data_IF_686818474659
#
_entry.id   IF_686818474659
#
_cell.length_a   1.000
_cell.length_b   1.000
_cell.length_c   1.000
_cell.angle_alpha   90.00
_cell.angle_beta   90.00
_cell.angle_gamma   90.00
#
_symmetry.space_group_name_H-M   'P 1'
#
loop_
_entity.id
_entity.type
_entity.pdbx_description
1 polymer ?
#
# COMPACT_ATOMS: atom_id res chain seq x y z
N UNK A 1 -8.07 1.28 26.24
CA UNK A 1 -7.63 2.29 24.86
C UNK A 1 -8.78 2.11 24.09
N UNK A 2 -8.67 3.54 22.84
CA UNK A 2 -10.12 2.90 21.92
C UNK A 2 -8.90 3.48 20.53
N UNK A 3 -9.28 2.32 20.22
CA UNK A 3 -8.50 2.16 18.40
C UNK A 3 -9.20 2.35 17.37
N UNK A 4 -8.76 3.06 16.40
CA UNK A 4 -9.17 3.04 14.95
C UNK A 4 -8.20 2.39 14.12
N UNK A 5 -8.78 0.89 13.66
CA UNK A 5 -8.36 0.01 12.89
C UNK A 5 -8.95 0.69 11.38
N UNK A 6 -7.76 0.57 10.56
CA UNK A 6 -8.29 1.08 9.13
C UNK A 6 -8.43 0.41 8.06
N UNK A 7 -9.08 -0.40 7.19
CA UNK A 7 -9.25 -1.19 5.81
C UNK A 7 -10.84 -1.89 6.28
N UNK A 8 -10.74 -2.64 5.19
CA UNK A 8 -11.82 -3.48 4.52
C UNK A 8 -11.61 -5.13 4.34
N UNK A 9 -10.33 -5.38 4.45
CA UNK A 9 -10.13 -6.89 3.89
C UNK A 9 -10.22 -7.64 4.75
N UNK A 10 -9.97 -9.23 4.53
CA UNK A 10 -10.16 -10.30 5.32
C UNK A 10 -8.35 -10.04 6.64
N UNK A 11 -7.64 -9.35 6.06
CA UNK A 11 -6.51 -9.21 6.91
C UNK A 11 -7.02 -8.29 8.09
N UNK A 12 -7.75 -7.29 7.97
CA UNK A 12 -8.48 -6.19 8.39
C UNK A 12 -9.07 -6.83 9.68
N UNK A 13 -10.56 -8.22 9.15
CA UNK A 13 -11.14 -8.33 10.23
C UNK A 13 -10.44 -9.51 11.34
N UNK A 14 -9.54 -9.99 10.72
CA UNK A 14 -8.44 -10.92 11.89
C UNK A 14 -7.74 -9.74 12.52
N UNK A 15 -6.85 -8.86 12.25
CA UNK A 15 -6.76 -7.83 13.18
C UNK A 15 -7.75 -7.11 14.28
N UNK A 16 -9.14 -7.06 13.67
CA UNK A 16 -10.27 -6.60 14.89
C UNK A 16 -10.47 -8.11 15.17
N UNK A 17 -10.62 -9.16 15.12
CA UNK A 17 -10.60 -10.25 16.15
C UNK A 17 -9.74 -10.51 17.03
N UNK A 18 -8.88 -10.01 16.36
CA UNK A 18 -7.19 -10.26 17.58
C UNK A 18 -7.16 -8.84 18.55
N UNK A 19 -7.61 -7.71 18.00
CA UNK A 19 -7.75 -6.62 18.76
C UNK A 19 -8.88 -6.62 20.07
N UNK A 20 -10.15 -7.17 19.69
CA UNK A 20 -11.37 -7.47 20.50
C UNK A 20 -10.90 -8.14 21.41
N UNK A 21 -9.99 -9.15 21.78
CA UNK A 21 -9.65 -10.22 22.83
C UNK A 21 -8.79 -9.28 23.62
N UNK A 22 -8.11 -8.05 23.64
CA UNK A 22 -7.61 -7.43 24.22
C UNK A 22 -7.93 -6.68 25.51
N UNK A 23 -7.81 -6.73 26.52
CA UNK A 23 -8.46 -6.22 28.09
C UNK A 23 -7.61 -5.25 28.03
N UNK A 24 -7.17 -4.27 27.52
CA UNK A 24 -6.93 -3.23 27.42
C UNK A 24 -7.49 -2.15 26.38
N UNK A 25 -8.23 -2.90 25.33
CA UNK A 25 -9.47 -2.10 24.56
C UNK A 25 -10.74 -2.16 25.00
N UNK A 26 -10.86 -0.81 24.82
CA UNK A 26 -12.35 -0.22 25.59
C UNK A 26 -13.58 0.40 24.49
N UNK A 27 -12.98 0.09 23.25
CA UNK A 27 -13.74 0.69 22.21
C UNK A 27 -12.79 0.17 20.88
N UNK A 28 -13.19 -0.15 19.49
CA UNK A 28 -12.64 -0.08 18.42
C UNK A 28 -13.69 -0.20 17.45
N UNK A 29 -13.20 0.80 16.65
CA UNK A 29 -13.49 1.73 15.10
C UNK A 29 -13.07 0.86 14.32
N UNK A 30 -13.53 0.89 13.07
CA UNK A 30 -13.03 0.34 12.28
C UNK A 30 -13.30 0.81 10.84
N UNK A 31 -12.56 1.81 9.61
CA UNK A 31 -13.30 2.50 8.84
C UNK A 31 -11.99 1.82 7.23
N UNK A 32 -12.98 1.56 6.53
CA UNK A 32 -14.73 1.57 6.66
C UNK A 32 -15.19 0.35 7.21
N UNK A 33 -14.18 -0.88 7.12
CA UNK A 33 -14.86 -1.99 7.96
C UNK A 33 -15.30 -2.91 6.69
N UNK A 34 -16.10 -4.11 7.13
CA UNK A 34 -17.16 -4.99 6.66
C UNK A 34 -17.62 -5.94 7.74
N UNK A 35 -18.73 -6.51 6.72
CA UNK A 35 -19.39 -6.93 7.74
C UNK A 35 -19.00 -8.34 8.99
N UNK A 36 -17.91 -8.55 8.13
CA UNK A 36 -17.20 -9.56 9.76
C UNK A 36 -16.26 -8.76 10.58
N UNK A 37 -16.07 -7.81 10.28
CA UNK A 37 -15.14 -6.75 11.51
C UNK A 37 -16.68 -5.83 12.45
N UNK A 38 -17.56 -5.77 11.76
CA UNK A 38 -19.01 -5.36 12.68
C UNK A 38 -19.52 -6.01 14.10
N UNK A 39 -19.00 -7.55 13.78
CA UNK A 39 -19.23 -8.63 14.74
C UNK A 39 -18.20 -7.89 15.76
N UNK A 40 -17.24 -7.52 16.01
CA UNK A 40 -15.39 -7.44 16.71
C UNK A 40 -15.37 -5.94 17.23
N UNK A 41 -16.16 -4.63 16.31
CA UNK A 41 -16.52 -3.00 16.43
C UNK A 41 -17.31 -2.58 15.76
N UNK A 42 -17.25 -1.34 15.71
CA UNK A 42 -17.78 -0.10 15.21
C UNK A 42 -17.39 0.04 13.67
N UNK A 43 -17.99 -0.31 12.37
CA UNK A 43 -17.64 0.01 11.34
C UNK A 43 -18.18 1.54 10.98
N UNK A 44 -16.89 2.25 10.58
CA UNK A 44 -17.46 3.69 10.11
C UNK A 44 -17.26 4.21 8.95
N UNK A 45 -18.04 4.76 8.30
CA UNK A 45 -18.06 4.88 6.95
C UNK A 45 -16.99 5.97 6.35
N UNK A 46 -16.06 6.10 6.62
CA UNK A 46 -14.83 6.81 5.89
C UNK A 46 -14.05 5.96 4.81
N UNK A 47 -13.90 6.25 3.83
CA UNK A 47 -12.88 5.72 2.94
C UNK A 47 -11.45 5.56 3.86
N UNK A 48 -10.69 4.43 3.48
CA UNK A 48 -9.43 4.18 4.12
C UNK A 48 -8.36 5.42 3.17
N UNK A 49 -8.68 5.87 2.05
CA UNK A 49 -7.53 6.68 1.52
C UNK A 49 -8.44 8.38 2.10
N UNK A 50 -9.32 8.28 2.94
CA UNK A 50 -9.37 9.79 3.17
C UNK A 50 -9.30 9.94 4.65
N UNK A 51 -7.54 10.64 4.34
CA UNK A 51 -6.30 10.78 5.94
C UNK A 51 -7.20 11.75 6.88
N UNK A 52 -7.72 13.00 5.86
CA UNK A 52 -8.30 13.92 6.33
C UNK A 52 -9.41 13.91 7.64
N UNK A 53 -10.28 13.44 6.80
CA UNK A 53 -11.52 12.83 7.75
C UNK A 53 -11.61 11.07 8.65
N UNK A 54 -10.38 10.47 8.59
CA UNK A 54 -9.72 9.61 9.37
C UNK A 54 -8.82 10.41 11.04
N UNK A 55 -8.46 11.28 10.30
CA UNK A 55 -7.68 11.75 11.72
C UNK A 55 -8.66 13.01 12.16
N UNK A 56 -9.50 13.89 11.93
CA UNK A 56 -10.62 14.59 12.32
C UNK A 56 -11.49 13.40 13.34
N UNK A 57 -12.26 12.29 12.74
CA UNK A 57 -12.76 11.50 13.28
C UNK A 57 -11.94 10.80 14.76
N UNK A 58 -10.54 10.31 14.22
CA UNK A 58 -9.93 10.38 15.68
C UNK A 58 -9.63 11.00 16.52
N UNK A 59 -9.16 12.24 16.05
CA UNK A 59 -9.61 13.32 16.99
C UNK A 59 -11.23 13.84 18.06
N UNK A 60 -12.19 13.24 17.21
CA UNK A 60 -13.69 13.77 17.39
C UNK A 60 -13.82 12.32 18.82
N UNK A 61 -13.76 11.38 18.33
CA UNK A 61 -14.08 10.14 19.30
C UNK A 61 -13.02 10.02 20.56
N UNK A 62 -11.56 10.70 20.17
CA UNK A 62 -10.44 10.20 21.26
C UNK A 62 -10.11 8.88 21.02
N UNK A 63 -9.68 8.70 20.30
CA UNK A 63 -8.67 7.85 19.69
C UNK A 63 -7.43 7.40 20.26
N UNK A 64 -7.00 6.60 21.05
CA UNK A 64 -5.22 6.43 21.63
C UNK A 64 -4.58 6.07 20.40
N UNK A 65 -5.03 5.33 20.00
CA UNK A 65 -4.03 4.01 18.47
C UNK A 65 -4.68 4.07 17.35
N UNK A 66 -4.13 4.74 15.80
CA UNK A 66 -4.62 4.32 14.64
C UNK A 66 -3.68 3.27 14.11
N UNK A 67 -4.18 2.53 13.95
CA UNK A 67 -4.05 1.08 13.29
C UNK A 67 -3.94 0.83 11.76
N UNK A 68 -3.28 1.18 10.68
CA UNK A 68 -3.67 0.92 9.54
C UNK A 68 -3.46 -0.25 8.95
N UNK A 69 -4.33 -1.27 8.37
CA UNK A 69 -4.52 -2.67 7.59
C UNK A 69 -3.41 -2.34 6.40
N UNK A 70 -3.81 -1.65 5.18
CA UNK A 70 -3.17 -1.35 3.53
C UNK A 70 -2.78 -0.71 4.14
N UNK A 71 -1.28 -0.78 3.34
CA UNK A 71 -0.40 0.40 2.51
C UNK A 71 -0.78 1.72 2.23
N UNK A 72 -1.77 1.98 2.05
CA UNK A 72 -2.08 2.87 1.03
C UNK A 72 -1.97 4.75 1.91
N UNK A 73 -3.08 4.13 2.57
CA UNK A 73 -2.89 5.20 3.50
C UNK A 73 -1.80 5.85 3.86
N UNK A 74 -0.84 5.06 4.31
CA UNK A 74 0.33 5.14 5.23
C UNK A 74 1.40 6.04 4.06
N UNK A 75 1.16 5.56 2.81
CA UNK A 75 1.93 6.36 1.65
C UNK A 75 1.21 7.58 0.94
N UNK A 76 0.18 7.54 1.54
CA UNK A 76 -0.53 9.24 1.70
C UNK A 76 -0.17 9.79 2.99
N UNK A 77 0.30 8.98 3.81
CA UNK A 77 0.52 10.42 4.68
C UNK A 77 -0.07 10.19 5.84
N UNK A 78 -0.82 8.83 6.58
CA UNK A 78 -1.77 8.75 7.61
C UNK A 78 -1.19 8.77 9.21
N UNK A 79 0.25 8.38 8.86
CA UNK A 79 1.06 8.56 10.22
C UNK A 79 1.93 10.34 10.42
N UNK A 80 2.14 10.48 9.39
CA UNK A 80 2.72 11.84 9.77
C UNK A 80 1.60 12.63 10.09
N UNK A 81 0.13 12.87 9.75
CA UNK A 81 -0.68 13.36 10.04
C UNK A 81 -1.61 12.97 11.39
N UNK A 82 -1.42 11.92 11.57
CA UNK A 82 -1.30 11.71 13.04
C UNK A 82 -0.47 12.21 13.99
N UNK A 83 0.69 11.60 13.82
CA UNK A 83 1.29 12.72 14.73
C UNK A 83 1.47 14.36 14.93
N UNK A 84 1.02 14.92 13.60
CA UNK A 84 0.59 16.04 13.69
C UNK A 84 -0.25 16.86 15.13
N UNK A 85 -1.18 15.78 15.11
CA UNK A 85 -2.07 16.19 16.18
C UNK A 85 -2.03 15.24 17.74
N UNK A 86 -1.07 14.77 17.26
CA UNK A 86 -0.60 13.80 19.19
C UNK A 86 -1.31 12.49 18.96
N UNK A 87 -1.90 11.64 17.85
CA UNK A 87 -2.27 10.50 18.17
C UNK A 87 -1.08 9.47 17.47
N UNK A 88 -0.81 8.32 18.14
CA UNK A 88 0.00 7.71 17.57
C UNK A 88 -0.16 6.74 16.39
N UNK A 89 0.29 6.28 15.68
CA UNK A 89 0.06 5.40 14.17
C UNK A 89 0.64 4.08 14.09
N UNK A 90 0.57 3.37 13.99
CA UNK A 90 0.93 2.04 13.82
C UNK A 90 1.55 1.90 12.84
N UNK A 91 2.60 2.77 11.90
CA UNK A 91 2.59 2.29 10.62
C UNK A 91 3.83 3.37 10.90
N UNK A 92 4.53 3.08 9.50
CA UNK A 92 5.72 4.20 8.77
C UNK A 92 5.35 5.58 8.49
N UNK A 93 6.42 6.79 8.44
CA UNK A 93 5.86 7.80 7.98
C UNK A 93 5.92 7.59 6.49
N UNK A 94 4.99 8.75 5.90
CA UNK A 94 4.82 8.98 4.62
C UNK A 94 6.38 8.60 4.04
N UNK A 95 7.52 9.29 4.17
CA UNK A 95 8.69 8.71 3.26
C UNK A 95 8.87 7.57 3.88
N UNK A 96 9.03 6.75 4.60
CA UNK A 96 9.48 5.63 4.81
C UNK A 96 8.68 4.57 4.28
N UNK A 97 6.97 5.13 4.12
CA UNK A 97 6.23 4.00 3.69
C UNK A 97 6.74 3.78 2.10
N UNK A 98 7.40 4.85 1.23
CA UNK A 98 7.65 4.65 -0.57
C UNK A 98 8.11 3.67 -0.58
N UNK A 99 9.10 2.82 0.64
CA UNK A 99 9.67 1.46 0.61
C UNK A 99 8.66 0.35 0.00
N UNK A 100 7.42 0.49 0.53
CA UNK A 100 6.41 -0.45 -0.39
C UNK A 100 5.72 0.63 -1.45
N UNK A 101 5.68 1.71 -1.42
CA UNK A 101 4.78 2.86 -2.29
C UNK A 101 5.57 2.34 -3.70
N UNK A 102 6.69 2.32 -3.83
CA UNK A 102 7.57 2.68 -4.89
C UNK A 102 8.53 1.93 -5.10
N UNK A 103 8.49 0.72 -6.25
CA UNK A 103 9.81 -0.40 -6.79
C UNK A 103 10.80 0.05 -6.72
N UNK A 104 10.86 1.35 -7.87
CA UNK A 104 12.06 1.96 -7.94
C UNK A 104 12.50 2.69 -6.92
N UNK A 105 11.79 3.39 -5.79
CA UNK A 105 12.41 3.71 -4.99
C UNK A 105 13.41 2.92 -3.56
N UNK A 106 13.10 1.48 -3.67
CA UNK A 106 13.00 0.45 -2.70
C UNK A 106 14.39 0.31 -3.46
N UNK A 107 14.28 -0.29 -4.76
CA UNK A 107 15.37 -0.37 -5.63
C UNK A 107 16.82 0.23 -5.44
N UNK A 108 16.28 2.00 -5.06
CA UNK A 108 17.73 2.80 -5.21
C UNK A 108 18.01 2.77 -3.89
N UNK A 109 17.37 2.50 -2.93
CA UNK A 109 17.55 2.29 -1.28
C UNK A 109 18.35 1.44 -1.16
N UNK A 110 18.21 0.30 -2.39
CA UNK A 110 19.04 -1.34 -1.88
C UNK A 110 20.38 -0.90 -2.79
N UNK A 111 20.67 -0.36 -4.00
CA UNK A 111 21.62 -0.01 -4.71
C UNK A 111 22.37 0.92 -3.68
N UNK A 112 22.09 1.88 -2.42
CA UNK A 112 22.44 2.92 -2.26
C UNK A 112 22.99 2.33 -0.94
N UNK A 113 22.38 1.71 -0.71
CA UNK A 113 23.35 0.66 0.82
C UNK A 113 23.58 -0.51 0.41
N UNK A 114 23.98 -1.05 -0.50
CA UNK A 114 24.52 -2.25 -1.33
C UNK A 114 24.01 -3.66 -0.81
N UNK A 115 22.71 -3.30 -1.07
CA UNK A 115 21.92 -4.54 -0.11
C UNK A 115 21.39 -5.19 -1.52
N UNK A 116 21.62 -6.60 -1.93
CA UNK A 116 21.58 -7.62 -3.19
C UNK A 116 20.30 -7.86 -3.03
N UNK A 117 20.01 -6.92 -4.45
CA UNK A 117 18.48 -7.18 -5.01
C UNK A 117 19.19 -7.84 -6.53
N UNK A 118 17.99 -8.15 -7.65
CA UNK A 118 18.00 -8.56 -8.47
C UNK A 118 18.34 -6.86 -9.44
N UNK A 119 18.83 -7.42 -10.34
CA UNK A 119 19.52 -6.25 -11.83
C UNK A 119 18.06 -5.42 -12.17
N UNK A 120 17.93 -4.26 -12.12
CA UNK A 120 16.98 -4.00 -12.46
C UNK A 120 16.61 -2.51 -13.31
N UNK A 121 16.02 -2.18 -14.43
CA UNK A 121 15.80 -0.76 -14.95
C UNK A 121 14.88 -0.07 -14.91
N UNK A 122 14.56 0.96 -14.86
CA UNK A 122 13.31 1.95 -14.94
C UNK A 122 12.81 2.50 -16.25
N UNK A 123 12.01 2.29 -16.58
CA UNK A 123 11.23 3.01 -17.97
C UNK A 123 10.14 4.14 -17.93
N UNK A 124 9.64 5.36 -18.39
CA UNK A 124 9.02 6.21 -18.09
C UNK A 124 7.98 6.17 -20.02
N UNK A 125 8.92 5.65 -20.72
CA UNK A 125 8.31 5.60 -22.11
C UNK A 125 8.81 3.83 -22.68
N UNK A 126 7.22 3.55 -23.50
CA UNK A 126 6.87 2.24 -23.73
C UNK A 126 8.22 1.72 -24.66
N UNK A 127 8.16 2.83 -25.67
CA UNK A 127 9.39 2.22 -26.62
C UNK A 127 10.72 1.49 -26.32
N UNK A 128 11.14 2.48 -25.43
CA UNK A 128 12.36 2.29 -24.51
C UNK A 128 12.20 1.19 -23.99
N UNK A 129 11.21 0.72 -23.16
CA UNK A 129 11.24 -0.50 -22.07
C UNK A 129 11.05 -1.46 -23.53
N UNK A 130 10.62 -1.90 -24.48
CA UNK A 130 10.53 -2.80 -25.09
C UNK A 130 11.41 -2.52 -26.01
N UNK A 131 12.65 -2.06 -26.41
CA UNK A 131 13.67 -1.98 -26.96
C UNK A 131 14.74 -2.56 -25.61
N UNK A 132 14.66 -2.09 -24.65
CA UNK A 132 15.47 -3.01 -23.68
C UNK A 132 14.78 -4.83 -23.51
N UNK A 133 13.62 -4.81 -23.58
CA UNK A 133 13.08 -6.37 -23.40
C UNK A 133 14.06 -7.42 -24.66
N UNK A 134 13.88 -6.70 -25.71
CA UNK A 134 13.99 -7.22 -27.07
C UNK A 134 16.02 -7.12 -26.90
N UNK A 135 16.19 -6.72 -26.40
CA UNK A 135 17.82 -6.83 -26.07
C UNK A 135 18.18 -7.60 -24.84
N UNK A 136 17.63 -7.36 -23.78
CA UNK A 136 17.71 -8.38 -22.79
C UNK A 136 17.39 -10.19 -23.05
N UNK A 137 16.14 -9.83 -23.69
CA UNK A 137 15.39 -11.18 -23.97
C UNK A 137 14.76 -11.58 -22.52
N UNK A 138 14.06 -12.82 -22.27
CA UNK A 138 13.53 -13.34 -21.15
C UNK A 138 14.04 -14.88 -20.68
N UNK A 139 13.90 -15.31 -20.02
CA UNK A 139 12.74 -14.41 -18.84
C UNK A 139 13.40 -13.29 -18.09
N UNK A 140 12.28 -12.58 -17.92
CA UNK A 140 11.73 -11.20 -17.60
C UNK A 140 10.82 -11.43 -16.52
N UNK A 141 11.05 -10.06 -15.76
CA UNK A 141 10.07 -9.53 -15.14
C UNK A 141 9.57 -7.92 -15.05
N UNK A 142 8.46 -7.97 -15.59
CA UNK A 142 7.89 -6.27 -15.73
C UNK A 142 7.12 -6.57 -14.76
N UNK A 143 7.28 -5.09 -14.13
CA UNK A 143 6.73 -4.55 -12.70
C UNK A 143 6.19 -3.22 -12.99
N UNK A 144 4.66 -2.61 -12.91
CA UNK A 144 4.39 -0.99 -12.53
C UNK A 144 4.89 -1.06 -11.53
N UNK A 145 5.78 0.09 -11.34
CA UNK A 145 5.90 0.95 -9.83
C UNK A 145 4.80 1.83 -9.21
N UNK A 146 5.22 1.69 -8.01
CA UNK A 146 3.24 2.11 -7.39
C UNK A 146 2.54 1.00 -6.98
N UNK A 147 1.31 1.39 -5.96
CA UNK A 147 0.78 0.05 -5.38
C UNK A 147 -0.46 -0.12 -6.87
N UNK A 148 -0.07 -1.51 -7.04
CA UNK A 148 -1.19 -2.42 -7.94
C UNK A 148 -2.09 -3.42 -7.52
N UNK A 149 -1.99 -3.59 -6.44
CA UNK A 149 -3.13 -4.32 -5.63
C UNK A 149 -2.85 -6.16 -6.60
N UNK A 150 -1.46 -6.08 -6.07
CA UNK A 150 -0.64 -7.75 -6.61
C UNK A 150 -1.00 -7.66 -8.15
N UNK A 151 -1.60 -6.87 -9.14
CA UNK A 151 -1.53 -6.83 -10.50
C UNK A 151 -0.75 -6.32 -10.95
N UNK A 152 0.44 -5.93 -11.03
CA UNK A 152 1.32 -4.82 -11.63
C UNK A 152 2.84 -5.33 -11.68
N UNK A 153 2.31 -6.89 -11.77
CA UNK A 153 3.82 -7.84 -11.84
C UNK A 153 3.61 -8.80 -13.20
N UNK A 154 4.28 -9.16 -13.87
CA UNK A 154 4.34 -10.64 -15.22
C UNK A 154 5.73 -11.08 -14.68
N UNK A 155 5.49 -11.99 -15.23
CA UNK A 155 6.71 -12.94 -14.84
C UNK A 155 7.09 -13.76 -16.19
N UNK A 156 7.29 -12.99 -16.63
CA UNK A 156 7.26 -12.96 -18.76
C UNK A 156 8.52 -13.99 -19.17
N UNK A 157 8.46 -15.46 -19.76
CA UNK A 157 9.45 -16.40 -20.37
C UNK A 157 9.36 -16.07 -21.65
N UNK A 158 8.73 -15.05 -22.13
CA UNK A 158 9.26 -15.28 -23.78
C UNK A 158 8.97 -13.61 -23.79
N UNK A 159 10.24 -12.97 -24.78
CA UNK A 159 9.78 -11.61 -25.41
C UNK A 159 8.49 -10.81 -25.90
N UNK A 160 8.09 -11.78 -26.31
CA UNK A 160 6.82 -11.52 -26.85
C UNK A 160 5.33 -11.10 -25.06
N UNK A 161 5.67 -11.85 -24.52
CA UNK A 161 4.51 -11.53 -23.20
C UNK A 161 5.54 -10.49 -22.42
N UNK A 162 6.78 -10.12 -22.11
CA UNK A 162 7.24 -8.92 -21.89
C UNK A 162 7.04 -7.86 -22.54
N UNK A 163 7.08 -7.72 -23.69
CA UNK A 163 6.12 -6.58 -24.40
C UNK A 163 5.27 -6.91 -24.44
N UNK A 164 4.05 -7.50 -24.43
CA UNK A 164 2.52 -7.17 -24.16
C UNK A 164 2.80 -6.80 -22.75
N UNK A 165 3.14 -7.10 -21.51
CA UNK A 165 3.04 -6.70 -20.56
C UNK A 165 3.51 -5.37 -20.38
N UNK A 166 4.10 -4.55 -20.99
CA UNK A 166 5.29 -3.04 -21.31
C UNK A 166 4.25 -2.48 -21.58
N UNK A 167 3.09 -2.92 -22.36
CA UNK A 167 2.06 -2.52 -23.36
C UNK A 167 0.98 -1.89 -22.50
N UNK A 168 0.83 -3.18 -21.83
CA UNK A 168 -0.61 -2.84 -21.32
C UNK A 168 -0.31 -2.33 -19.96
N UNK A 169 0.42 -1.78 -19.10
CA UNK A 169 1.11 -1.67 -18.22
C UNK A 169 1.06 0.07 -18.37
N UNK A 170 1.91 0.03 -19.10
CA UNK A 170 2.29 1.31 -19.78
C UNK A 170 0.67 2.46 -20.50
N UNK A 171 0.36 2.16 -21.26
CA UNK A 171 -0.79 2.34 -22.23
C UNK A 171 -2.69 1.90 -22.23
N UNK A 172 -2.53 1.46 -21.04
CA UNK A 172 -3.94 0.63 -21.33
C UNK A 172 -4.67 1.33 -20.11
N UNK A 173 -4.26 2.25 -18.89
CA UNK A 173 -4.35 2.67 -17.85
C UNK A 173 -5.37 1.99 -16.99
N UNK A 174 -4.77 0.79 -16.81
CA UNK A 174 -5.33 -0.25 -16.16
C UNK A 174 -4.75 -0.53 -14.77
N UNK A 175 -3.90 0.06 -14.75
CA UNK A 175 -3.41 -0.16 -13.15
C UNK A 175 -3.18 2.01 -12.71
N UNK A 176 -3.97 2.64 -13.35
CA UNK A 176 -3.94 3.87 -12.56
C UNK A 176 -2.41 4.59 -12.79
N UNK A 177 -2.35 5.60 -11.82
CA UNK A 177 -1.07 6.13 -11.78
C UNK A 177 0.51 5.27 -11.39
N UNK A 178 -0.08 3.85 -11.09
CA UNK A 178 0.75 2.55 -10.94
C UNK A 178 1.62 1.91 -12.32
N UNK A 179 0.81 2.61 -13.39
CA UNK A 179 1.04 1.95 -15.03
C UNK A 179 2.15 3.19 -15.71
#
# INVERSE_FOLDING_TARGET
MRVLLIGSGGREHALAAALAKSPALTQLYIAPGNPGTALCGTNVAIAAGNVPALVAFAQKEGIDLVVPGPEAPLVAGLADACAEVGIPCAGPTKAAAQLEGSKTFTKEVCDAAGIPTAKWERFTDPAHAIAFVRRRGAPIVVKADGLAAGKGVVVAQTAAEAEDAVTDMMTSNKLGDAG
#
